data_IF_923578626751
#
_entry.id   IF_923578626751
#
_cell.length_a   1.000
_cell.length_b   1.000
_cell.length_c   1.000
_cell.angle_alpha   90.00
_cell.angle_beta   90.00
_cell.angle_gamma   90.00
#
_symmetry.space_group_name_H-M   'P 1'
#
loop_
_entity.id
_entity.type
_entity.pdbx_description
1 polymer ?
#
# COMPACT_ATOMS: atom_id res chain seq x y z
N UNK A 1 -29.23 37.40 -1.41
CA UNK A 1 -29.46 37.47 0.60
C UNK A 1 -28.46 36.86 0.89
N UNK A 2 -26.82 37.26 1.36
CA UNK A 2 -26.03 36.54 1.40
C UNK A 2 -25.61 35.85 2.87
N UNK A 3 -26.29 34.76 3.45
CA UNK A 3 -26.12 34.24 4.80
C UNK A 3 -24.89 33.59 5.14
N UNK A 4 -23.96 33.78 6.20
CA UNK A 4 -22.99 33.67 6.31
C UNK A 4 -23.13 32.22 6.77
N UNK A 5 -21.99 31.20 6.50
CA UNK A 5 -21.79 29.62 7.06
C UNK A 5 -21.69 29.80 8.52
N UNK A 6 -21.07 30.53 8.94
CA UNK A 6 -21.67 30.17 10.87
C UNK A 6 -22.71 30.15 11.34
N UNK A 7 -23.61 30.43 10.78
CA UNK A 7 -24.82 30.05 11.45
C UNK A 7 -25.76 29.06 11.49
N UNK A 8 -24.59 27.84 10.35
CA UNK A 8 -25.41 26.86 10.19
C UNK A 8 -24.48 25.73 10.88
N UNK A 9 -23.61 25.88 11.79
CA UNK A 9 -23.04 25.33 12.32
C UNK A 9 -23.32 24.96 13.66
N UNK A 10 -24.13 23.85 14.01
CA UNK A 10 -24.23 23.00 15.16
C UNK A 10 -22.96 22.31 16.04
N UNK A 11 -22.15 22.73 16.93
CA UNK A 11 -21.77 21.93 17.14
C UNK A 11 -21.49 20.52 17.21
N UNK A 12 -22.57 19.86 17.98
CA UNK A 12 -22.93 18.76 18.42
C UNK A 12 -23.67 17.65 17.26
N UNK A 13 -23.83 18.67 15.94
CA UNK A 13 -24.60 18.05 14.58
C UNK A 13 -23.58 18.35 13.41
N UNK A 14 -22.92 18.92 13.51
CA UNK A 14 -22.05 19.55 12.64
C UNK A 14 -22.59 20.74 11.44
N UNK A 15 -22.90 20.49 9.93
CA UNK A 15 -23.19 21.40 8.95
C UNK A 15 -23.94 20.64 8.43
N UNK A 16 -25.22 21.29 8.13
CA UNK A 16 -26.02 21.07 7.24
C UNK A 16 -25.77 21.49 5.72
N UNK A 17 -25.44 21.41 4.54
CA UNK A 17 -25.42 22.13 3.29
C UNK A 17 -26.03 21.07 2.45
N UNK A 18 -27.23 22.02 1.99
CA UNK A 18 -28.08 21.45 1.09
C UNK A 18 -29.01 20.26 2.38
N UNK A 19 -28.74 18.92 1.10
CA UNK A 19 -29.58 17.51 1.82
C UNK A 19 -28.00 16.93 2.04
N UNK A 20 -27.51 17.74 2.76
CA UNK A 20 -25.50 16.52 3.06
C UNK A 20 -25.08 17.30 4.32
N UNK A 21 -25.34 16.18 5.40
CA UNK A 21 -24.79 16.73 6.56
C UNK A 21 -23.20 16.35 6.85
N UNK A 22 -22.44 17.23 7.56
CA UNK A 22 -20.70 17.51 7.63
C UNK A 22 -20.51 17.23 8.73
N UNK A 23 -20.14 16.33 10.16
CA UNK A 23 -19.91 16.27 11.34
C UNK A 23 -18.47 16.05 11.00
N UNK A 24 -17.98 17.40 11.62
CA UNK A 24 -16.77 16.87 12.29
C UNK A 24 -16.06 16.25 13.50
N UNK A 25 -15.42 14.93 13.57
CA UNK A 25 -14.62 14.13 14.42
C UNK A 25 -13.36 14.18 14.85
N UNK A 26 -13.79 14.77 16.57
CA UNK A 26 -12.03 14.97 16.95
C UNK A 26 -11.84 13.67 17.67
N UNK A 27 -10.82 13.22 17.17
CA UNK A 27 -10.34 11.34 18.01
C UNK A 27 -9.59 12.06 18.90
N UNK A 28 -10.03 11.88 19.90
CA UNK A 28 -8.53 11.60 21.16
C UNK A 28 -7.93 10.59 21.02
N UNK A 29 -6.59 10.51 21.14
CA UNK A 29 -6.32 9.13 21.15
C UNK A 29 -5.00 9.59 22.38
N UNK A 30 -5.70 8.80 23.41
CA UNK A 30 -4.83 8.93 24.98
C UNK A 30 -3.81 8.18 24.89
N UNK A 31 -2.42 8.20 25.02
CA UNK A 31 -1.33 7.73 25.02
C UNK A 31 -1.10 6.67 26.13
N UNK A 32 -1.02 5.69 25.96
CA UNK A 32 -0.98 4.50 27.16
C UNK A 32 0.39 4.66 27.50
N UNK A 33 0.76 4.53 28.92
CA UNK A 33 1.69 4.22 29.70
C UNK A 33 2.73 3.90 29.03
N UNK A 34 3.98 3.96 28.36
CA UNK A 34 4.77 3.75 28.43
C UNK A 34 5.49 3.92 29.59
N UNK A 35 5.90 1.93 30.34
CA UNK A 35 6.79 1.78 31.17
C UNK A 35 8.46 1.95 30.55
N UNK A 36 9.21 2.51 30.78
CA UNK A 36 10.84 2.86 30.32
C UNK A 36 10.99 1.60 30.21
N UNK A 37 11.66 0.98 29.38
CA UNK A 37 12.71 0.13 29.16
C UNK A 37 13.28 0.64 27.26
N UNK A 38 14.96 0.90 26.94
CA UNK A 38 15.47 1.43 26.29
C UNK A 38 15.41 0.00 24.64
N UNK A 39 14.64 0.25 23.92
CA UNK A 39 15.73 0.40 22.30
C UNK A 39 14.58 1.30 21.22
N UNK A 40 15.65 1.89 20.42
CA UNK A 40 15.34 2.73 19.18
C UNK A 40 14.07 2.39 18.58
N UNK A 41 12.66 2.02 18.93
CA UNK A 41 11.96 2.17 18.03
C UNK A 41 11.50 3.09 17.55
N UNK A 42 11.96 3.05 15.82
CA UNK A 42 11.85 4.00 15.12
C UNK A 42 10.17 3.82 14.98
N UNK A 43 9.26 4.65 15.14
CA UNK A 43 7.92 5.35 15.49
C UNK A 43 7.55 4.91 14.04
N UNK A 44 7.39 3.09 13.59
CA UNK A 44 7.15 3.05 11.77
C UNK A 44 5.34 3.36 12.10
N UNK A 45 4.79 3.51 10.56
CA UNK A 45 3.55 3.56 10.08
C UNK A 45 2.72 2.31 10.47
N UNK A 46 1.85 2.08 11.60
CA UNK A 46 1.44 1.18 11.31
C UNK A 46 0.97 0.27 9.93
N UNK A 47 0.66 0.66 9.49
CA UNK A 47 -0.20 0.73 7.58
C UNK A 47 1.39 -0.36 7.17
N UNK A 48 2.82 0.58 7.13
CA UNK A 48 3.98 0.10 6.83
C UNK A 48 4.88 -1.17 7.61
N UNK A 49 4.51 -1.02 9.00
CA UNK A 49 4.27 -2.44 9.22
C UNK A 49 3.64 -3.64 9.22
N UNK A 50 2.61 -3.62 9.20
CA UNK A 50 2.25 -4.70 8.55
C UNK A 50 2.35 -5.21 7.00
N UNK A 51 2.78 -4.29 6.35
CA UNK A 51 3.17 -4.41 5.05
C UNK A 51 4.80 -5.41 5.06
N UNK A 52 5.97 -4.83 6.04
CA UNK A 52 6.86 -5.17 6.00
C UNK A 52 6.83 -6.44 6.75
N UNK A 53 5.73 -7.05 7.36
CA UNK A 53 5.42 -8.11 8.53
C UNK A 53 4.97 -9.54 7.23
N UNK A 54 4.07 -9.21 6.77
CA UNK A 54 3.34 -10.13 5.69
C UNK A 54 4.68 -9.60 4.32
N UNK A 55 5.29 -9.44 3.67
CA UNK A 55 6.20 -9.29 2.83
C UNK A 55 7.39 -10.46 3.37
N UNK A 56 8.04 -10.56 4.73
CA UNK A 56 8.87 -11.33 5.85
C UNK A 56 8.52 -12.35 6.05
N UNK A 57 7.27 -12.60 6.21
CA UNK A 57 6.35 -14.00 6.54
C UNK A 57 6.33 -14.64 4.56
N UNK A 58 6.38 -14.36 3.60
CA UNK A 58 6.08 -14.74 2.90
C UNK A 58 8.00 -15.06 2.25
N UNK A 59 8.82 -14.13 2.39
CA UNK A 59 10.12 -14.34 2.06
C UNK A 59 10.33 -15.25 3.22
N UNK A 60 10.03 -15.70 4.05
CA UNK A 60 10.57 -16.91 5.49
C UNK A 60 10.12 -18.30 4.56
N UNK A 61 9.18 -18.44 3.87
CA UNK A 61 7.98 -19.77 3.97
C UNK A 61 9.30 -20.61 2.94
N UNK A 62 9.23 -21.77 2.90
CA UNK A 62 9.97 -22.79 2.73
C UNK A 62 10.15 -22.72 1.13
N UNK A 63 10.60 -22.58 -0.13
CA UNK A 63 11.09 -22.53 -1.64
C UNK A 63 10.67 -23.87 -1.38
N UNK A 64 9.76 -24.49 -1.79
CA UNK A 64 8.72 -26.19 -2.60
C UNK A 64 10.29 -27.10 -2.57
N UNK A 65 10.60 -27.82 -1.80
CA UNK A 65 11.89 -28.95 -2.16
C UNK A 65 11.22 -29.76 -3.65
N UNK A 66 11.55 -28.95 -5.02
CA UNK A 66 11.51 -29.86 -5.77
C UNK A 66 12.25 -31.30 -5.81
N UNK A 67 11.31 -32.32 -5.77
CA UNK A 67 11.97 -34.01 -6.37
C UNK A 67 12.79 -34.50 -4.67
N UNK A 68 12.37 -35.63 -3.74
CA UNK A 68 12.90 -36.49 -3.56
C UNK A 68 14.02 -37.12 -4.46
N UNK A 69 15.83 -37.21 -4.36
CA UNK A 69 16.96 -37.92 -5.13
C UNK A 69 17.17 -39.28 -4.29
N UNK A 70 16.59 -40.08 -3.73
CA UNK A 70 16.70 -40.65 -2.87
C UNK A 70 18.39 -41.55 -3.79
N UNK A 71 19.51 -41.54 -2.20
CA UNK A 71 20.55 -41.53 -2.45
C UNK A 71 20.65 -42.97 -1.60
N UNK A 72 21.22 -44.26 -2.46
CA UNK A 72 21.04 -45.46 -1.55
C UNK A 72 22.24 -45.58 -1.25
N UNK A 73 22.55 -46.04 -0.07
CA UNK A 73 23.92 -46.56 0.81
C UNK A 73 24.21 -47.49 0.09
N UNK A 74 25.41 -48.25 -0.57
CA UNK A 74 25.63 -49.63 -0.85
C UNK A 74 26.68 -50.20 0.69
N UNK A 75 26.30 -50.99 0.74
CA UNK A 75 26.96 -51.61 1.97
C UNK A 75 27.63 -53.27 1.66
N UNK A 76 28.65 -53.30 1.65
CA UNK A 76 29.15 -54.11 1.11
C UNK A 76 28.97 -55.50 2.19
N UNK A 77 28.61 -57.00 1.70
CA UNK A 77 28.52 -57.70 2.40
C UNK A 77 29.47 -58.79 2.22
N UNK A 78 29.57 -59.91 3.50
CA UNK A 78 29.83 -61.20 2.96
C UNK A 78 29.12 -62.24 3.04
N UNK A 79 29.87 -63.60 2.31
CA UNK A 79 28.78 -64.67 1.58
C UNK A 79 28.10 -65.58 2.52
N UNK A 80 26.87 -65.74 2.29
CA UNK A 80 26.34 -67.61 2.32
C UNK A 80 25.36 -67.88 1.32
N UNK A 81 25.76 -68.74 0.12
CA UNK A 81 24.91 -68.60 -1.15
C UNK A 81 23.80 -68.90 -0.98
N UNK A 82 23.10 -69.69 -0.29
CA UNK A 82 21.46 -70.87 -0.10
C UNK A 82 20.71 -69.96 0.30
N UNK A 83 21.57 -69.43 1.57
CA UNK A 83 20.28 -68.42 2.68
C UNK A 83 19.96 -67.25 2.22
N UNK A 84 20.68 -66.33 1.32
CA UNK A 84 21.01 -65.20 0.90
C UNK A 84 19.64 -65.04 -0.12
N UNK A 85 19.65 -65.70 -0.55
CA UNK A 85 18.07 -65.87 -2.03
C UNK A 85 16.88 -65.34 -0.89
N UNK A 86 16.39 -66.69 -0.09
CA UNK A 86 15.95 -66.67 0.72
C UNK A 86 15.52 -65.52 1.57
N UNK A 87 16.71 -64.67 2.14
CA UNK A 87 16.48 -63.31 3.41
C UNK A 87 16.17 -62.20 2.44
N UNK A 88 16.76 -62.10 1.57
CA UNK A 88 17.09 -61.41 0.24
C UNK A 88 15.38 -61.25 -0.60
N UNK A 89 14.79 -62.44 -0.72
CA UNK A 89 13.95 -62.35 -1.26
C UNK A 89 12.30 -61.79 -0.57
N UNK A 90 12.28 -62.31 1.30
CA UNK A 90 11.66 -62.23 2.24
C UNK A 90 11.97 -60.03 1.93
N UNK A 91 12.94 -59.67 2.60
CA UNK A 91 13.51 -58.31 2.67
C UNK A 91 12.75 -57.36 1.28
N UNK A 92 13.31 -57.93 0.35
CA UNK A 92 12.96 -57.16 -0.85
C UNK A 92 11.59 -57.39 -0.97
N UNK A 93 10.52 -58.21 -0.37
CA UNK A 93 9.37 -57.97 -0.37
C UNK A 93 8.42 -56.66 0.70
N UNK A 94 9.43 -57.31 1.85
CA UNK A 94 9.22 -56.01 2.81
C UNK A 94 9.20 -54.83 2.47
N UNK A 95 10.71 -54.10 1.99
CA UNK A 95 10.93 -53.24 1.19
C UNK A 95 10.09 -52.37 0.32
N UNK A 96 9.07 -53.54 -0.23
CA UNK A 96 8.13 -53.05 -1.38
C UNK A 96 7.05 -52.52 -0.80
N UNK A 97 6.36 -52.59 0.37
CA UNK A 97 5.60 -51.77 1.23
C UNK A 97 5.36 -50.21 1.14
N UNK A 98 4.55 -49.76 0.38
CA UNK A 98 4.94 -48.32 1.43
C UNK A 98 4.09 -48.01 2.31
N UNK A 99 4.08 -47.28 3.18
CA UNK A 99 3.61 -46.63 3.96
C UNK A 99 2.44 -46.00 3.85
N UNK A 100 1.55 -45.80 2.75
CA UNK A 100 0.05 -45.70 2.87
C UNK A 100 -0.65 -47.00 2.06
N UNK A 101 0.53 -48.57 2.20
CA UNK A 101 -0.18 -49.98 1.87
C UNK A 101 -0.66 -50.22 3.15
N UNK A 102 -0.05 -49.69 4.15
CA UNK A 102 -0.78 -50.24 5.72
C UNK A 102 -1.87 -49.62 6.04
N UNK A 103 -2.40 -48.92 5.01
CA UNK A 103 -3.99 -48.55 5.07
C UNK A 103 -4.96 -49.75 5.36
N UNK A 104 -4.75 -50.71 4.64
CA UNK A 104 -5.23 -52.33 4.09
C UNK A 104 -4.37 -52.89 5.60
N UNK A 105 -5.24 -53.88 6.70
CA UNK A 105 -5.27 -54.81 7.44
C UNK A 105 -4.69 -55.78 6.67
N UNK A 106 -4.90 -56.44 5.47
CA UNK A 106 -4.41 -57.29 5.15
C UNK A 106 -3.02 -57.26 4.34
N UNK A 107 -2.20 -56.05 4.07
CA UNK A 107 -0.93 -55.74 3.62
C UNK A 107 -0.09 -55.43 5.47
N UNK A 108 -0.70 -55.23 6.42
CA UNK A 108 -0.15 -55.36 7.44
C UNK A 108 0.06 -56.98 8.03
N UNK A 109 -1.09 -57.65 7.78
CA UNK A 109 -1.02 -59.18 7.80
C UNK A 109 0.44 -59.64 7.22
N UNK A 110 0.12 -59.35 6.12
CA UNK A 110 1.27 -60.07 5.17
C UNK A 110 2.67 -59.74 5.56
N UNK A 111 2.67 -58.19 5.95
CA UNK A 111 4.35 -57.65 6.25
C UNK A 111 4.77 -58.66 7.28
N UNK A 112 3.33 -58.63 8.21
CA UNK A 112 3.56 -59.99 9.58
C UNK A 112 4.10 -60.86 9.35
N UNK A 113 3.51 -61.57 8.48
CA UNK A 113 3.91 -63.00 7.85
C UNK A 113 5.06 -63.14 7.79
N UNK A 114 5.78 -62.10 6.66
CA UNK A 114 6.88 -62.05 6.30
C UNK A 114 8.15 -62.27 7.55
N UNK A 115 7.50 -60.78 8.38
CA UNK A 115 8.46 -60.96 9.54
C UNK A 115 8.51 -62.30 10.45
N UNK A 116 7.30 -63.12 10.70
CA UNK A 116 7.20 -64.29 11.25
C UNK A 116 8.09 -65.07 10.09
N UNK A 117 8.14 -65.15 9.40
CA UNK A 117 8.87 -66.25 8.25
C UNK A 117 10.54 -66.29 8.42
N UNK A 118 11.01 -64.91 8.72
CA UNK A 118 11.69 -64.32 8.91
C UNK A 118 12.42 -64.96 10.59
N UNK A 119 11.61 -64.30 11.73
CA UNK A 119 11.73 -64.83 12.61
C UNK A 119 11.91 -65.90 13.18
N UNK A 120 11.39 -67.48 12.29
CA UNK A 120 10.97 -68.16 12.48
C UNK A 120 12.40 -69.06 12.60
N UNK A 121 13.02 -68.58 10.96
CA UNK A 121 14.49 -69.32 10.48
C UNK A 121 15.64 -67.92 11.02
N UNK A 122 15.46 -67.38 12.45
CA UNK A 122 16.93 -67.08 13.08
C UNK A 122 18.31 -67.68 13.14
N UNK A 123 17.94 -69.00 13.24
CA UNK A 123 19.08 -69.53 12.85
C UNK A 123 20.21 -69.50 11.57
N UNK A 124 19.31 -68.80 10.74
CA UNK A 124 20.23 -68.58 8.93
C UNK A 124 20.45 -67.29 9.26
N UNK A 125 20.59 -66.39 10.73
CA UNK A 125 20.91 -65.26 10.32
C UNK A 125 22.17 -65.03 11.33
N UNK A 126 23.10 -64.31 11.50
CA UNK A 126 24.00 -63.83 12.90
C UNK A 126 23.29 -62.96 14.23
N UNK A 127 23.78 -63.56 15.20
CA UNK A 127 23.22 -63.08 16.45
C UNK A 127 22.91 -61.82 16.65
N UNK A 128 23.63 -60.76 15.84
CA UNK A 128 22.80 -59.51 15.66
C UNK A 128 21.37 -59.36 14.63
N UNK A 129 21.42 -59.92 13.71
CA UNK A 129 20.54 -60.12 12.88
C UNK A 129 19.32 -60.70 13.79
N UNK A 130 19.42 -61.74 14.16
CA UNK A 130 18.63 -62.37 14.91
C UNK A 130 17.86 -61.24 15.80
N UNK A 131 18.37 -60.98 16.63
CA UNK A 131 18.19 -59.79 17.87
C UNK A 131 17.24 -58.57 16.75
N UNK A 132 17.66 -58.20 15.95
CA UNK A 132 16.81 -56.98 14.80
C UNK A 132 15.83 -57.49 14.47
N UNK A 133 15.67 -58.87 13.53
CA UNK A 133 14.47 -60.00 13.80
C UNK A 133 13.21 -59.35 14.42
N UNK A 134 13.97 -59.80 15.67
CA UNK A 134 12.70 -60.36 16.60
C UNK A 134 12.25 -58.87 17.51
N UNK A 135 13.15 -58.26 17.46
CA UNK A 135 13.04 -56.70 17.57
C UNK A 135 12.08 -56.25 16.76
N UNK A 136 12.03 -56.34 15.47
CA UNK A 136 11.26 -55.87 14.22
C UNK A 136 10.03 -56.47 14.60
N UNK A 137 9.76 -57.93 15.06
CA UNK A 137 8.56 -58.65 15.03
C UNK A 137 8.01 -57.48 16.18
N UNK A 138 8.43 -57.75 17.35
CA UNK A 138 7.98 -57.10 18.72
C UNK A 138 7.45 -55.65 18.10
N UNK A 139 8.23 -55.12 17.66
CA UNK A 139 7.87 -53.41 17.56
C UNK A 139 6.83 -52.97 16.40
N UNK A 140 6.86 -54.17 15.38
CA UNK A 140 6.24 -53.26 13.87
C UNK A 140 4.43 -53.33 14.05
N UNK A 141 3.79 -54.19 14.95
CA UNK A 141 2.41 -53.77 15.24
C UNK A 141 2.40 -52.33 16.02
N UNK A 142 3.18 -51.95 16.65
CA UNK A 142 2.50 -50.44 17.51
C UNK A 142 3.54 -49.79 16.78
N UNK A 143 4.47 -49.35 15.83
CA UNK A 143 4.80 -48.64 14.57
C UNK A 143 4.13 -48.27 14.06
N UNK A 144 3.27 -49.83 12.74
CA UNK A 144 1.77 -48.89 12.10
C UNK A 144 0.57 -48.74 13.01
N UNK A 145 0.42 -49.07 14.04
CA UNK A 145 -1.06 -48.72 15.04
C UNK A 145 -0.29 -46.94 15.29
N UNK A 146 0.69 -46.18 15.53
CA UNK A 146 1.06 -45.07 15.99
C UNK A 146 0.72 -44.51 14.31
N UNK A 147 1.73 -45.00 13.49
CA UNK A 147 1.20 -44.58 12.12
C UNK A 147 -0.10 -43.88 11.71
N UNK A 148 -1.24 -45.02 11.81
CA UNK A 148 -2.32 -44.34 11.74
C UNK A 148 -3.13 -43.91 12.48
N UNK A 149 -2.62 -43.74 13.48
CA UNK A 149 -2.98 -42.30 15.14
C UNK A 149 -2.92 -41.27 14.19
N UNK A 150 -1.38 -41.01 13.82
CA UNK A 150 -0.90 -39.86 13.18
C UNK A 150 -1.59 -39.81 11.77
N UNK A 151 -1.86 -40.20 11.07
CA UNK A 151 -2.50 -40.40 9.47
C UNK A 151 -3.88 -40.19 9.96
N UNK A 152 -4.50 -40.56 11.01
CA UNK A 152 -6.32 -40.30 11.02
C UNK A 152 -6.36 -38.86 12.04
N UNK A 153 -5.90 -38.59 12.38
CA UNK A 153 -5.00 -36.65 12.73
C UNK A 153 -4.82 -36.06 11.73
N UNK A 154 -4.58 -36.62 10.52
CA UNK A 154 -4.12 -36.02 9.12
C UNK A 154 -5.92 -35.34 8.29
N UNK A 155 -6.76 -35.91 8.90
CA UNK A 155 -8.40 -35.75 7.95
C UNK A 155 -8.58 -33.74 8.82
N UNK A 156 -8.10 -33.53 9.92
CA UNK A 156 -7.74 -32.23 10.60
C UNK A 156 -6.26 -31.34 9.53
N UNK A 157 -5.44 -32.06 8.98
CA UNK A 157 -4.49 -31.81 8.39
C UNK A 157 -4.66 -31.22 7.67
N UNK A 158 -5.44 -31.76 6.52
CA UNK A 158 -5.95 -31.09 5.13
C UNK A 158 -6.45 -29.69 4.97
N UNK A 159 -7.46 -29.68 5.38
CA UNK A 159 -8.36 -28.17 5.94
C UNK A 159 -6.95 -27.73 6.24
N UNK A 160 -5.92 -27.58 7.16
CA UNK A 160 -5.38 -26.88 7.92
C UNK A 160 -4.31 -26.16 6.67
N UNK A 161 -3.84 -27.13 5.73
CA UNK A 161 -3.22 -27.05 4.97
C UNK A 161 -3.82 -26.42 3.87
N UNK A 162 -5.20 -26.58 2.94
CA UNK A 162 -5.39 -25.97 2.66
C UNK A 162 -5.60 -24.15 2.73
N UNK A 163 -6.34 -24.27 4.24
CA UNK A 163 -6.39 -22.80 4.76
C UNK A 163 -5.47 -22.05 4.58
N UNK A 164 -4.08 -23.31 4.91
CA UNK A 164 -2.87 -22.39 4.69
C UNK A 164 -2.59 -21.63 3.24
N UNK A 165 -2.76 -22.43 2.38
CA UNK A 165 -2.13 -22.39 0.66
C UNK A 165 -3.46 -20.94 0.45
N UNK A 166 -4.64 -21.14 1.08
CA UNK A 166 -6.00 -20.11 0.43
C UNK A 166 -5.28 -18.76 1.29
N UNK A 167 -5.03 -18.62 2.23
CA UNK A 167 -4.51 -17.36 2.99
C UNK A 167 -3.13 -17.03 2.72
N UNK A 168 -2.12 -18.11 2.04
CA UNK A 168 -0.85 -17.33 1.75
C UNK A 168 -1.00 -16.71 0.20
N UNK A 169 -2.28 -16.98 -0.38
CA UNK A 169 -2.29 -16.80 -1.76
C UNK A 169 -2.86 -15.13 -1.80
N UNK A 170 -3.95 -15.07 -0.81
CA UNK A 170 -4.52 -13.70 -0.62
C UNK A 170 -3.47 -12.73 0.08
N UNK A 171 -2.72 -13.26 1.08
CA UNK A 171 -1.64 -12.47 1.52
C UNK A 171 -1.15 -12.01 -0.27
N UNK A 172 -0.31 -13.14 -0.77
CA UNK A 172 0.21 -12.47 -1.51
C UNK A 172 -0.42 -11.45 -2.31
N UNK A 173 -1.32 -11.46 -2.81
CA UNK A 173 -2.37 -10.22 -3.86
C UNK A 173 -2.84 -9.51 -2.97
N UNK A 174 -2.63 -9.07 -1.62
CA UNK A 174 -2.82 -8.13 -0.72
C UNK A 174 -1.39 -7.38 -1.01
N UNK A 175 -0.22 -8.39 -1.02
CA UNK A 175 0.94 -7.15 -0.55
C UNK A 175 1.38 -7.09 -2.51
N UNK A 176 0.97 -7.06 -3.52
CA UNK A 176 0.55 -6.87 -4.89
C UNK A 176 0.26 -5.30 -4.62
N UNK A 177 -1.13 -5.10 -4.06
CA UNK A 177 -2.03 -4.00 -4.33
C UNK A 177 -1.61 -2.96 -3.61
N UNK A 178 -0.95 -3.25 -2.24
CA UNK A 178 -0.13 -2.20 -0.99
C UNK A 178 1.29 -1.91 -2.45
N UNK A 179 1.53 -2.49 -3.13
CA UNK A 179 3.39 -1.95 -3.68
C UNK A 179 2.22 -0.99 -4.96
N UNK A 180 1.22 -1.65 -5.50
CA UNK A 180 0.28 -0.66 -6.45
C UNK A 180 0.00 0.74 -5.83
N UNK A 181 -0.74 0.83 -4.65
CA UNK A 181 -1.26 1.82 -4.25
C UNK A 181 -0.19 2.71 -3.58
N UNK A 182 0.90 2.10 -3.45
CA UNK A 182 1.99 2.61 -2.85
C UNK A 182 2.64 3.58 -4.33
N UNK A 183 3.20 3.09 -5.08
CA UNK A 183 3.35 3.72 -6.73
C UNK A 183 2.47 4.86 -6.88
N UNK A 184 0.79 4.71 -7.21
CA UNK A 184 -0.09 5.53 -7.49
C UNK A 184 0.60 6.95 -6.04
N UNK A 185 0.33 6.78 -4.80
CA UNK A 185 0.15 7.37 -3.99
C UNK A 185 1.91 8.55 -3.93
N UNK A 186 2.51 7.70 -4.83
CA UNK A 186 3.51 8.43 -4.96
C UNK A 186 3.72 9.46 -6.29
N UNK A 187 3.32 8.79 -7.49
CA UNK A 187 3.05 9.69 -8.63
C UNK A 187 1.82 10.79 -8.42
N UNK A 188 0.92 10.94 -7.43
CA UNK A 188 -0.06 11.63 -7.41
C UNK A 188 0.55 12.71 -6.47
N UNK A 189 1.55 12.73 -5.44
CA UNK A 189 2.41 13.47 -4.47
C UNK A 189 3.25 14.45 -5.48
N UNK A 190 3.78 13.22 -6.82
CA UNK A 190 4.51 14.30 -7.40
C UNK A 190 3.91 15.49 -8.46
N UNK A 191 2.57 15.34 -8.95
CA UNK A 191 1.69 15.56 -9.35
C UNK A 191 1.20 16.77 -8.72
N UNK A 192 1.15 16.79 -7.15
CA UNK A 192 0.63 17.98 -6.30
C UNK A 192 1.96 18.91 -6.48
N UNK A 193 3.16 18.81 -6.09
CA UNK A 193 4.02 19.32 -6.08
C UNK A 193 4.15 19.95 -7.62
N UNK A 194 4.23 19.67 -8.55
CA UNK A 194 3.83 20.20 -9.90
C UNK A 194 3.10 21.22 -10.24
N UNK A 195 1.53 20.83 -9.91
CA UNK A 195 0.46 22.12 -9.62
C UNK A 195 1.07 23.06 -8.84
N UNK A 196 1.23 22.48 -7.90
CA UNK A 196 1.72 23.53 -6.82
C UNK A 196 2.20 25.06 -7.03
N UNK A 197 3.49 24.10 -8.28
CA UNK A 197 4.99 25.50 -8.81
C UNK A 197 3.92 26.12 -9.44
N UNK A 198 2.81 25.23 -10.47
CA UNK A 198 2.48 26.36 -11.43
C UNK A 198 1.55 27.41 -11.10
N UNK A 199 0.73 26.85 -10.20
CA UNK A 199 -0.13 28.06 -9.04
C UNK A 199 0.34 29.06 -8.43
N UNK A 200 1.87 29.09 -8.00
CA UNK A 200 2.88 29.81 -8.19
C UNK A 200 3.02 30.49 -8.68
N UNK A 201 3.46 30.43 -10.22
CA UNK A 201 3.41 30.90 -10.91
C UNK A 201 2.05 32.10 -11.70
N UNK A 202 1.38 31.52 -11.61
CA UNK A 202 -0.03 31.94 -12.43
C UNK A 202 -0.54 33.24 -11.20
N UNK A 203 -0.04 32.78 -10.01
CA UNK A 203 -0.09 34.22 -9.06
C UNK A 203 0.79 35.31 -9.17
N UNK A 204 2.01 34.65 -9.16
CA UNK A 204 2.66 36.33 -9.83
C UNK A 204 2.22 36.65 -11.24
N UNK A 205 1.48 36.29 -11.99
CA UNK A 205 1.54 36.68 -13.61
C UNK A 205 -0.12 37.42 -12.94
N UNK A 206 -1.04 36.89 -11.85
CA UNK A 206 -1.94 37.79 -11.92
C UNK A 206 -1.89 39.31 -11.20
N UNK A 207 -0.91 38.41 -10.08
CA UNK A 207 -0.13 40.30 -9.77
C UNK A 207 0.21 41.09 -10.38
N UNK A 208 1.37 41.08 -11.58
CA UNK A 208 1.93 41.56 -12.27
C UNK A 208 0.88 42.26 -13.24
N UNK A 209 -0.42 41.67 -13.57
CA UNK A 209 -1.40 42.17 -14.25
C UNK A 209 -2.20 43.22 -13.78
N UNK A 210 -1.89 42.98 -12.57
CA UNK A 210 -2.82 44.02 -11.99
C UNK A 210 -2.77 45.08 -11.79
N UNK A 211 -0.60 45.14 -11.28
CA UNK A 211 0.42 46.19 -11.08
C UNK A 211 0.16 46.90 -12.37
N UNK A 212 0.27 46.08 -13.67
CA UNK A 212 -0.15 46.96 -15.10
C UNK A 212 -1.24 47.64 -15.02
N UNK A 213 -2.65 46.83 -14.99
CA UNK A 213 -3.54 47.63 -15.05
C UNK A 213 -3.84 48.89 -14.32
N UNK A 214 -3.13 49.19 -13.03
CA UNK A 214 -3.31 50.34 -11.93
C UNK A 214 -2.39 51.22 -12.50
N UNK A 215 -1.14 50.92 -12.96
CA UNK A 215 -0.52 51.51 -13.72
C UNK A 215 -1.10 52.70 -15.09
N UNK A 216 -2.10 51.64 -16.30
CA UNK A 216 -2.27 51.90 -17.28
C UNK A 216 -3.65 53.06 -17.14
N UNK A 217 -4.23 52.60 -15.88
CA UNK A 217 -5.25 53.73 -15.48
C UNK A 217 -4.88 54.98 -14.69
N UNK A 218 -4.08 54.70 -14.11
CA UNK A 218 -3.20 56.21 -13.27
C UNK A 218 -2.53 56.66 -14.77
N UNK A 219 -1.70 56.44 -15.95
CA UNK A 219 -1.33 57.23 -16.98
C UNK A 219 -2.72 57.79 -17.46
N UNK A 220 -3.60 57.12 -18.11
CA UNK A 220 -4.81 57.74 -18.96
C UNK A 220 -5.31 58.70 -18.08
N UNK A 221 -5.80 58.43 -16.88
CA UNK A 221 -6.20 59.67 -16.16
C UNK A 221 -5.60 60.80 -16.14
N UNK A 222 -4.23 61.05 -15.82
CA UNK A 222 -3.56 62.10 -15.81
C UNK A 222 -3.47 62.57 -17.37
N UNK A 223 -3.34 61.90 -18.35
CA UNK A 223 -3.26 62.19 -19.95
C UNK A 223 -4.33 63.28 -20.14
N UNK A 224 -5.44 62.54 -19.85
CA UNK A 224 -6.95 63.07 -20.17
C UNK A 224 -7.03 64.61 -19.22
N UNK A 225 -6.53 64.35 -18.06
CA UNK A 225 -6.54 65.70 -16.81
C UNK A 225 -6.03 66.66 -17.71
N UNK A 226 -4.37 66.00 -18.10
CA UNK A 226 -3.19 67.23 -18.79
C UNK A 226 -4.53 67.83 -20.13
N UNK A 227 -4.84 67.03 -21.02
CA UNK A 227 -5.80 67.12 -22.29
C UNK A 227 -6.67 68.27 -22.00
N UNK A 228 -7.61 67.97 -21.21
CA UNK A 228 -8.92 68.90 -20.74
C UNK A 228 -8.16 70.17 -19.84
N UNK A 229 -6.85 70.07 -19.05
CA UNK A 229 -6.58 71.74 -18.34
C UNK A 229 -5.99 72.60 -19.52
N UNK A 230 -5.24 71.71 -20.64
CA UNK A 230 -5.04 72.53 -21.79
C UNK A 230 -6.11 73.36 -22.66
N UNK A 231 -7.40 72.39 -22.68
CA UNK A 231 -8.26 73.20 -23.63
C UNK A 231 -8.97 74.33 -22.84
N UNK A 232 -9.30 74.04 -21.46
CA UNK A 232 -9.72 74.97 -20.90
C UNK A 232 -9.05 76.56 -20.70
N UNK A 233 -7.69 76.10 -20.51
CA UNK A 233 -6.80 77.38 -20.97
C UNK A 233 -7.02 78.11 -22.14
N UNK A 234 -6.76 77.36 -23.38
CA UNK A 234 -6.84 77.66 -24.61
C UNK A 234 -8.12 78.40 -24.94
N UNK A 235 -9.33 77.99 -24.22
CA UNK A 235 -10.90 78.98 -24.19
C UNK A 235 -10.79 79.75 -23.54
N UNK A 236 -10.19 79.88 -22.31
CA UNK A 236 -9.81 81.06 -21.08
C UNK A 236 -9.63 81.89 -21.99
N UNK A 237 -8.00 81.73 -22.77
CA UNK A 237 -7.74 82.80 -23.65
C UNK A 237 -8.80 83.65 -24.72
N UNK A 238 -9.39 82.76 -25.21
CA UNK A 238 -10.38 83.23 -26.38
C UNK A 238 -11.13 84.10 -25.51
N UNK A 239 -11.90 83.51 -24.63
CA UNK A 239 -12.69 84.38 -23.62
C UNK A 239 -12.21 86.22 -23.67
N UNK A 240 -11.02 86.05 -23.23
CA UNK A 240 -10.21 87.31 -22.61
C UNK A 240 -10.09 87.99 -23.61
N UNK A 241 -9.72 87.36 -24.82
CA UNK A 241 -9.74 88.37 -26.07
C UNK A 241 -10.75 88.94 -26.76
N UNK A 242 -11.39 87.90 -26.60
CA UNK A 242 -13.07 88.85 -26.81
C UNK A 242 -13.70 89.64 -25.88
N UNK A 243 -13.46 89.80 -24.46
CA UNK A 243 -14.04 90.14 -23.57
C UNK A 243 -13.15 91.98 -23.78
N UNK A 244 -11.47 91.71 -24.03
CA UNK A 244 -11.00 92.93 -24.50
C UNK A 244 -11.63 93.91 -25.24
N UNK A 245 -11.54 93.42 -26.56
CA UNK A 245 -12.08 93.89 -28.08
C UNK A 245 -13.48 94.01 -27.67
N UNK A 246 -14.29 93.31 -27.03
CA UNK A 246 -16.03 94.14 -26.70
C UNK A 246 -15.75 95.21 -26.16
N UNK A 247 -15.34 95.51 -24.93
CA UNK A 247 -14.97 96.56 -23.94
C UNK A 247 -14.14 97.50 -24.62
N UNK A 248 -12.86 97.23 -25.19
CA UNK A 248 -12.94 98.45 -25.78
C UNK A 248 -13.36 99.03 -27.25
N UNK A 249 -14.18 98.13 -27.91
CA UNK A 249 -15.09 98.43 -29.13
C UNK A 249 -16.81 99.63 -28.07
N UNK A 250 -16.65 98.81 -26.96
CA UNK A 250 -17.62 99.44 -25.83
C UNK A 250 -17.26 101.24 -26.07
N UNK A 251 -16.12 101.20 -25.37
CA UNK A 251 -15.33 102.23 -24.72
C UNK A 251 -15.02 103.40 -26.12
N UNK A 252 -14.97 102.89 -27.28
CA UNK A 252 -14.50 103.58 -28.84
C UNK A 252 -16.58 104.55 -28.75
N UNK A 253 -17.85 103.38 -28.58
CA UNK A 253 -18.83 104.00 -29.07
C UNK A 253 -19.33 104.91 -27.82
N UNK A 254 -19.10 104.72 -26.83
CA UNK A 254 -19.17 105.75 -25.94
C UNK A 254 -18.19 106.86 -26.09
N UNK A 255 -17.33 107.29 -26.29
CA UNK A 255 -16.56 108.07 -26.08
C UNK A 255 -16.56 108.93 -27.70
N UNK A 256 -17.56 108.15 -28.47
CA UNK A 256 -17.76 109.07 -29.97
C UNK A 256 -19.35 109.61 -29.63
N UNK A 257 -20.12 108.58 -28.98
CA UNK A 257 -21.07 109.21 -28.05
C UNK A 257 -21.37 110.69 -27.13
N UNK A 258 -20.05 110.68 -26.55
CA UNK A 258 -19.55 111.67 -25.65
C UNK A 258 -20.06 112.98 -26.39
N UNK A 259 -19.23 112.97 -27.40
CA UNK A 259 -19.20 114.33 -28.61
C UNK A 259 -20.39 114.83 -29.02
N UNK A 260 -21.59 113.61 -29.15
CA UNK A 260 -22.96 114.68 -29.90
C UNK A 260 -23.63 115.08 -28.62
N UNK A 261 -23.27 115.18 -27.12
CA UNK A 261 -23.74 115.99 -26.34
C UNK A 261 -22.82 116.91 -25.75
N UNK A 262 -21.49 116.93 -26.51
CA UNK A 262 -20.84 118.53 -25.68
C UNK A 262 -21.02 119.49 -26.65
#
# INVERSE_FOLDING_TARGET
MVMELSKFHDKSEGYLVEDTCLIEAEIDVSPTPTDKDSDSCVTMDPVKLGYIEAQSFLESLPKTPSSSAYMSPTCDRPLFKGHVTFAEGILGKLISYHLDDFADPNNEAAVMDFISVLANNISVFSDVQAKEIANLKATFPQIVQEWRDLVQVKGTGEHVRSTFVETKSVLQDLVKREEGIKTEVEELNNKETELKAELKVFERKSQMLKEEREHVSKQMVCCLVEEKASNIGAEDLEVDCANQKLEHGLKSKWAAMRHLFA
#
